data_IF_720360490663
#
_entry.id   IF_720360490663
#
_cell.length_a   1.000
_cell.length_b   1.000
_cell.length_c   1.000
_cell.angle_alpha   90.00
_cell.angle_beta   90.00
_cell.angle_gamma   90.00
#
_symmetry.space_group_name_H-M   'P 1'
#
loop_
_entity.id
_entity.type
_entity.pdbx_description
1 polymer ?
#
# COMPACT_ATOMS: atom_id res chain seq x y z
N UNK A 1 -41.42 9.19 10.67
CA UNK A 1 -40.05 9.74 10.21
C UNK A 1 -39.99 11.49 10.43
N UNK A 2 -39.74 12.09 10.72
CA UNK A 2 -39.52 13.44 10.61
C UNK A 2 -38.99 13.94 9.66
N UNK A 3 -39.41 14.23 8.46
CA UNK A 3 -38.71 15.14 7.51
C UNK A 3 -37.92 15.95 8.18
N UNK A 4 -36.27 16.03 7.99
CA UNK A 4 -35.03 16.67 8.80
C UNK A 4 -34.81 16.77 7.21
N UNK A 5 -33.76 17.99 6.88
CA UNK A 5 -32.93 18.41 6.10
C UNK A 5 -31.44 17.83 5.83
N UNK A 6 -31.78 16.50 5.11
CA UNK A 6 -30.26 15.55 4.96
C UNK A 6 -29.22 16.62 4.16
N UNK A 7 -27.84 17.21 4.72
CA UNK A 7 -27.17 17.93 4.50
C UNK A 7 -25.95 16.82 3.97
N UNK A 8 -25.88 16.53 2.98
CA UNK A 8 -24.73 15.12 2.60
C UNK A 8 -25.04 14.58 1.23
N UNK A 9 -23.90 13.84 0.67
CA UNK A 9 -23.26 12.94 1.57
C UNK A 9 -22.29 13.61 2.00
N UNK A 10 -22.54 13.07 2.99
CA UNK A 10 -20.68 13.39 4.22
C UNK A 10 -19.91 12.53 3.93
N UNK A 11 -18.61 12.99 3.66
CA UNK A 11 -17.07 12.39 3.21
C UNK A 11 -16.35 12.76 4.66
N UNK A 12 -15.75 11.97 5.05
CA UNK A 12 -14.75 12.19 6.22
C UNK A 12 -13.58 11.13 6.04
N UNK A 13 -12.66 11.87 5.62
CA UNK A 13 -11.17 11.36 5.19
C UNK A 13 -10.48 10.83 6.21
N UNK A 14 -10.40 9.46 6.74
CA UNK A 14 -9.05 9.44 8.46
C UNK A 14 -8.09 8.99 8.05
N UNK A 15 -7.24 10.36 8.48
CA UNK A 15 -5.82 10.72 8.14
C UNK A 15 -4.66 10.26 9.33
N UNK A 16 -3.48 9.73 9.38
CA UNK A 16 -2.76 9.84 10.20
C UNK A 16 -2.26 10.73 11.71
N UNK A 17 -2.67 12.44 10.64
CA UNK A 17 -1.89 13.71 11.89
C UNK A 17 -2.90 14.61 10.93
N UNK A 18 -3.21 16.28 12.07
CA UNK A 18 -4.63 16.33 11.17
C UNK A 18 -3.66 17.65 10.36
N UNK A 19 -3.89 18.58 9.71
CA UNK A 19 -3.47 19.19 8.45
C UNK A 19 -2.08 20.09 9.21
N UNK A 20 -1.99 20.77 10.61
CA UNK A 20 -0.54 21.43 10.82
C UNK A 20 0.37 20.54 11.02
N UNK A 21 0.04 19.56 10.88
CA UNK A 21 1.69 18.32 11.29
C UNK A 21 1.49 17.67 9.55
N UNK A 22 1.07 18.26 8.58
CA UNK A 22 0.90 17.68 7.18
C UNK A 22 2.24 17.98 6.57
N UNK A 23 3.42 16.77 6.11
CA UNK A 23 4.05 17.34 4.84
C UNK A 23 3.19 18.41 3.96
N UNK A 24 4.17 19.25 3.10
CA UNK A 24 3.41 20.84 2.21
C UNK A 24 3.14 19.77 1.06
N UNK A 25 2.97 18.55 0.84
CA UNK A 25 2.74 17.61 -0.49
C UNK A 25 1.51 16.87 0.02
N UNK A 26 1.69 16.38 1.14
CA UNK A 26 0.26 16.00 1.27
C UNK A 26 -0.80 17.14 1.88
N UNK A 27 -0.46 18.47 2.27
CA UNK A 27 -1.21 19.24 2.55
C UNK A 27 -1.83 19.80 1.47
N UNK A 28 -1.16 19.69 0.13
CA UNK A 28 -1.72 20.44 -1.26
C UNK A 28 -2.53 19.45 -1.38
N UNK A 29 -2.16 17.94 -1.63
CA UNK A 29 -3.13 16.93 -2.42
C UNK A 29 -4.61 17.24 -1.21
N UNK A 30 -4.63 17.05 -0.20
CA UNK A 30 -5.57 16.92 0.60
C UNK A 30 -6.40 18.53 0.43
N UNK A 31 -6.31 19.05 0.26
CA UNK A 31 -6.67 20.85 0.13
C UNK A 31 -7.78 20.07 -0.98
N UNK A 32 -7.09 19.98 -2.41
CA UNK A 32 -7.72 19.43 -3.86
C UNK A 32 -8.50 18.80 -3.89
N UNK A 33 -8.58 17.81 -3.06
CA UNK A 33 -9.33 16.68 -2.97
C UNK A 33 -10.66 17.21 -2.03
N UNK A 34 -9.97 17.61 -1.17
CA UNK A 34 -11.83 18.27 -0.15
C UNK A 34 -12.52 19.76 -0.88
N UNK A 35 -11.53 20.27 -1.86
CA UNK A 35 -11.96 21.30 -2.54
C UNK A 35 -13.04 21.03 -3.51
N UNK A 36 -11.86 19.88 -4.31
CA UNK A 36 -12.72 18.96 -5.21
C UNK A 36 -14.15 18.66 -4.87
N UNK A 37 -14.12 17.13 -3.98
CA UNK A 37 -15.27 16.98 -3.08
C UNK A 37 -16.33 18.08 -3.02
N UNK A 38 -15.61 18.68 -2.27
CA UNK A 38 -16.87 20.16 -1.97
C UNK A 38 -17.47 20.61 -3.22
N UNK A 39 -16.89 20.85 -4.34
CA UNK A 39 -17.58 21.17 -5.45
C UNK A 39 -18.27 20.40 -6.02
N UNK A 40 -18.47 19.43 -5.67
CA UNK A 40 -19.07 18.29 -6.45
C UNK A 40 -20.41 17.87 -4.88
N UNK A 41 -20.92 18.70 -4.48
CA UNK A 41 -21.65 19.16 -3.54
C UNK A 41 -21.76 17.90 -1.87
N UNK A 42 -20.59 17.71 -1.66
CA UNK A 42 -20.58 16.30 -0.92
C UNK A 42 -19.60 17.61 0.20
N UNK A 43 -19.91 17.16 1.73
CA UNK A 43 -19.46 17.53 3.12
C UNK A 43 -18.16 17.15 3.27
N UNK A 44 -16.95 17.52 2.63
CA UNK A 44 -15.92 16.98 3.21
C UNK A 44 -15.11 17.33 4.09
N UNK A 45 -14.42 16.20 4.78
CA UNK A 45 -13.51 16.87 6.04
C UNK A 45 -12.07 15.53 6.47
N UNK A 46 -11.45 15.90 6.89
CA UNK A 46 -10.29 15.22 7.53
C UNK A 46 -10.24 15.27 8.85
N UNK A 47 -10.14 14.10 9.22
CA UNK A 47 -10.25 13.47 10.84
C UNK A 47 -9.12 12.81 11.46
N UNK A 48 -8.34 12.92 12.56
CA UNK A 48 -7.89 11.44 13.20
C UNK A 48 -8.54 10.75 13.54
N UNK A 49 -7.90 9.43 14.07
CA UNK A 49 -8.53 8.49 15.06
C UNK A 49 -8.68 9.21 16.76
N UNK A 50 -8.01 10.27 17.33
CA UNK A 50 -8.25 11.00 17.87
C UNK A 50 -9.52 11.99 17.96
N UNK A 51 -10.32 12.61 16.72
CA UNK A 51 -10.82 13.20 16.69
C UNK A 51 -12.32 13.10 17.29
N UNK A 52 -12.45 11.60 17.36
CA UNK A 52 -13.96 10.81 17.05
C UNK A 52 -14.31 10.87 18.40
N UNK A 53 -15.47 11.66 18.78
CA UNK A 53 -16.37 11.51 19.89
C UNK A 53 -17.22 10.41 20.23
N UNK A 54 -17.35 9.04 20.28
CA UNK A 54 -18.02 8.35 20.40
C UNK A 54 -18.86 7.73 20.89
N UNK A 55 -19.73 8.75 21.94
CA UNK A 55 -20.42 8.95 23.15
C UNK A 55 -21.78 9.83 22.54
N UNK A 56 -20.86 11.28 22.11
CA UNK A 56 -22.00 12.37 21.21
C UNK A 56 -22.02 11.97 19.25
N UNK A 57 -21.18 11.04 19.03
CA UNK A 57 -21.59 10.50 17.82
C UNK A 57 -21.02 11.51 16.86
N UNK A 58 -19.71 12.69 17.27
CA UNK A 58 -19.18 13.60 16.45
C UNK A 58 -17.95 13.75 16.73
N UNK A 59 -17.57 14.10 15.14
CA UNK A 59 -16.00 14.67 14.95
C UNK A 59 -15.45 15.50 14.62
N UNK A 60 -14.76 16.18 15.58
CA UNK A 60 -13.91 17.13 14.99
C UNK A 60 -12.88 17.36 13.94
N UNK A 61 -13.74 17.63 13.26
CA UNK A 61 -12.53 17.57 11.43
C UNK A 61 -12.28 18.95 11.15
N UNK A 62 -11.41 18.89 9.84
CA UNK A 62 -10.86 20.11 9.27
C UNK A 62 -11.22 19.98 7.82
N UNK A 63 -12.06 21.32 7.26
CA UNK A 63 -12.16 21.35 6.22
C UNK A 63 -11.67 22.70 5.49
N UNK A 64 -12.21 22.82 4.54
CA UNK A 64 -11.66 23.99 3.60
C UNK A 64 -12.37 24.53 2.77
N UNK A 65 -13.05 25.94 2.88
CA UNK A 65 -13.89 26.50 2.21
C UNK A 65 -13.03 27.32 1.28
N UNK A 66 -13.70 28.27 0.35
CA UNK A 66 -13.27 28.52 -1.21
C UNK A 66 -11.97 29.53 -0.96
N UNK A 67 -11.86 29.76 0.21
CA UNK A 67 -10.14 30.37 0.28
C UNK A 67 -8.95 29.35 0.70
N UNK A 68 -9.34 28.08 0.67
CA UNK A 68 -8.57 27.47 0.85
C UNK A 68 -7.62 27.30 2.11
N UNK A 69 -8.07 27.96 2.90
CA UNK A 69 -7.87 28.00 4.74
C UNK A 69 -8.37 26.66 5.34
N UNK A 70 -7.68 26.08 5.91
CA UNK A 70 -8.28 25.07 6.70
C UNK A 70 -8.76 25.65 8.29
N UNK A 71 -10.06 25.15 8.37
CA UNK A 71 -10.95 25.33 9.67
C UNK A 71 -11.12 24.20 10.45
N UNK A 72 -11.14 24.09 11.78
CA UNK A 72 -11.39 23.35 12.62
C UNK A 72 -13.04 23.53 12.81
N UNK A 73 -13.76 22.33 13.07
CA UNK A 73 -15.33 22.16 12.78
C UNK A 73 -15.65 21.05 13.42
N UNK A 74 -17.29 20.81 14.16
CA UNK A 74 -17.30 19.78 14.69
C UNK A 74 -18.70 19.47 13.18
N UNK A 75 -18.71 17.97 13.35
CA UNK A 75 -19.36 17.18 12.28
C UNK A 75 -19.98 15.98 13.05
N UNK A 76 -20.92 15.50 12.36
CA UNK A 76 -21.32 14.20 12.44
C UNK A 76 -20.83 13.24 11.49
N UNK A 77 -21.26 11.39 12.57
CA UNK A 77 -20.61 10.41 11.49
C UNK A 77 -20.95 11.17 10.07
N UNK A 78 -20.00 10.19 9.26
CA UNK A 78 -19.85 10.33 7.82
C UNK A 78 -21.13 9.84 7.17
N UNK A 79 -21.40 9.46 6.39
CA UNK A 79 -21.89 8.53 5.15
C UNK A 79 -20.88 7.93 4.54
N UNK A 80 -19.78 8.15 4.25
CA UNK A 80 -18.73 7.50 4.18
C UNK A 80 -17.45 7.71 4.55
N UNK A 81 -17.17 6.79 5.07
CA UNK A 81 -15.34 7.19 5.73
C UNK A 81 -14.17 6.27 4.85
N UNK A 82 -13.70 7.26 4.05
CA UNK A 82 -12.38 7.13 3.10
C UNK A 82 -11.00 7.02 4.25
N UNK A 83 -10.88 5.81 4.23
CA UNK A 83 -9.23 5.61 5.21
C UNK A 83 -8.44 5.56 4.35
N UNK A 84 -7.27 6.59 4.89
CA UNK A 84 -6.03 6.94 4.21
C UNK A 84 -5.13 6.77 5.02
N UNK A 85 -4.63 6.74 6.23
CA UNK A 85 -4.25 5.76 7.32
C UNK A 85 -3.13 4.54 6.91
N UNK A 86 -1.78 5.09 6.64
CA UNK A 86 -0.61 4.20 6.41
C UNK A 86 -0.16 4.09 7.22
N UNK A 87 0.15 4.86 8.35
CA UNK A 87 1.01 4.22 9.72
C UNK A 87 0.14 5.28 10.66
N UNK A 88 0.41 4.57 12.18
CA UNK A 88 0.13 5.49 13.34
C UNK A 88 0.97 6.04 14.22
N UNK A 89 0.83 6.82 14.68
CA UNK A 89 1.13 8.00 15.58
C UNK A 89 1.29 7.10 16.67
N UNK A 90 2.02 7.73 18.13
CA UNK A 90 1.84 7.63 19.39
C UNK A 90 0.27 7.83 19.72
N UNK A 91 0.36 9.01 19.32
CA UNK A 91 -1.31 9.34 19.79
C UNK A 91 -2.64 8.67 19.47
N UNK A 92 -2.27 8.19 17.93
CA UNK A 92 -3.69 7.48 17.49
C UNK A 92 -3.62 5.76 17.79
N UNK A 93 -2.25 5.07 17.70
CA UNK A 93 -1.76 3.77 18.22
C UNK A 93 -2.97 3.13 18.82
N UNK A 94 -3.17 3.57 20.13
CA UNK A 94 -4.14 2.81 20.84
C UNK A 94 -5.30 2.69 20.49
N UNK A 95 -5.73 4.00 19.93
CA UNK A 95 -7.16 4.32 20.01
C UNK A 95 -7.38 4.19 18.05
N UNK A 96 -6.88 3.71 17.48
CA UNK A 96 -7.30 3.16 16.24
C UNK A 96 -7.77 2.17 15.86
N UNK A 97 -7.12 1.02 17.11
CA UNK A 97 -8.54 -0.22 16.41
C UNK A 97 -9.59 -0.30 16.88
N UNK A 98 -10.29 0.62 17.99
CA UNK A 98 -11.56 0.85 18.63
C UNK A 98 -11.92 1.92 17.29
N UNK A 99 -11.48 2.90 17.16
CA UNK A 99 -12.20 3.82 16.01
C UNK A 99 -12.01 2.93 15.17
N UNK A 100 -11.71 2.43 14.76
CA UNK A 100 -11.91 1.69 13.32
C UNK A 100 -13.08 0.94 12.98
N UNK A 101 -13.03 -0.50 14.21
CA UNK A 101 -14.00 -1.29 14.45
C UNK A 101 -15.32 -0.14 14.55
N UNK A 102 -15.19 0.60 15.24
CA UNK A 102 -16.71 1.35 15.48
C UNK A 102 -16.93 2.29 14.57
N UNK A 103 -16.12 2.82 13.33
CA UNK A 103 -16.88 3.44 12.09
C UNK A 103 -17.09 2.36 10.84
N UNK A 104 -16.35 0.68 10.73
CA UNK A 104 -15.89 -0.18 10.01
C UNK A 104 -17.54 -0.78 10.45
N UNK A 105 -17.94 -1.25 11.21
CA UNK A 105 -18.94 -2.10 11.68
C UNK A 105 -20.29 -1.07 11.68
N UNK A 106 -20.57 0.18 11.80
CA UNK A 106 -21.59 0.84 11.90
C UNK A 106 -22.63 0.94 10.79
N UNK A 107 -23.73 0.38 11.00
CA UNK A 107 -25.09 -0.13 9.44
C UNK A 107 -25.13 0.83 8.77
N UNK A 108 -24.95 2.76 8.89
CA UNK A 108 -25.06 3.65 8.10
C UNK A 108 -23.64 4.16 7.22
N UNK A 109 -22.68 4.01 7.51
CA UNK A 109 -21.62 4.10 6.96
C UNK A 109 -20.94 2.95 6.19
N UNK A 110 -20.71 3.91 5.16
CA UNK A 110 -19.33 3.04 3.75
C UNK A 110 -18.14 3.56 4.21
N UNK A 111 -17.51 2.25 4.68
CA UNK A 111 -16.30 2.58 4.83
C UNK A 111 -15.31 2.03 3.42
N UNK A 112 -14.67 2.88 2.90
CA UNK A 112 -13.73 2.84 2.27
C UNK A 112 -12.17 2.66 2.34
N UNK A 113 -11.46 1.79 1.85
CA UNK A 113 -10.39 0.96 1.86
C UNK A 113 -9.66 0.72 3.41
N UNK A 114 -10.45 -0.50 3.56
CA UNK A 114 -10.50 -1.18 5.21
C UNK A 114 -9.08 -1.44 5.65
N UNK A 115 -7.87 -1.24 4.67
CA UNK A 115 -6.97 -1.72 4.99
C UNK A 115 -5.63 -2.17 4.52
N UNK A 116 -4.30 -2.38 5.35
CA UNK A 116 -3.37 -3.09 4.65
C UNK A 116 -3.20 -4.22 3.43
N UNK A 117 -3.16 -4.64 2.69
CA UNK A 117 -2.89 -5.65 1.57
C UNK A 117 -1.91 -5.97 1.58
N UNK A 118 -1.48 -7.60 2.46
CA UNK A 118 -0.15 -8.49 2.62
C UNK A 118 -0.50 -9.24 1.23
N UNK A 119 0.75 -9.09 0.51
CA UNK A 119 1.03 -9.41 -0.41
C UNK A 119 0.57 -11.51 -0.48
N UNK A 120 1.21 -11.70 0.51
CA UNK A 120 0.64 -13.46 0.48
C UNK A 120 -0.93 -13.62 0.56
N UNK A 121 -1.79 -12.94 1.16
CA UNK A 121 -3.06 -12.53 0.83
C UNK A 121 -4.00 -12.60 -0.20
N UNK A 122 -3.10 -11.64 -0.60
CA UNK A 122 -3.62 -11.10 -2.31
C UNK A 122 -2.70 -12.26 -3.34
N UNK A 123 -2.38 -13.13 -3.05
CA UNK A 123 -1.39 -13.77 -4.43
C UNK A 123 -2.58 -15.07 -3.99
N UNK A 124 -3.04 -15.33 -2.63
CA UNK A 124 -3.90 -16.63 -2.20
C UNK A 124 -4.58 -16.04 -2.61
N UNK A 125 -5.79 -15.25 -2.73
CA UNK A 125 -7.01 -14.70 -3.69
C UNK A 125 -7.19 -14.49 -4.66
N UNK A 126 -5.99 -13.94 -5.21
CA UNK A 126 -6.33 -13.93 -7.02
C UNK A 126 -5.70 -15.71 -7.47
N UNK A 127 -4.93 -16.41 -7.02
CA UNK A 127 -4.54 -17.88 -7.44
C UNK A 127 -5.81 -18.49 -7.52
N UNK A 128 -6.73 -18.35 -6.83
CA UNK A 128 -8.55 -19.33 -7.01
C UNK A 128 -9.21 -18.60 -8.13
N UNK A 129 -8.88 -17.47 -8.44
CA UNK A 129 -9.67 -16.85 -9.58
C UNK A 129 -9.16 -16.72 -10.91
N UNK A 130 -10.08 -16.01 -11.90
CA UNK A 130 -9.55 -15.95 -13.34
C UNK A 130 -7.83 -15.47 -13.57
N UNK A 131 -7.55 -14.22 -12.56
CA UNK A 131 -6.55 -13.78 -12.49
C UNK A 131 -5.11 -15.26 -12.74
N UNK A 132 -5.19 -16.20 -12.29
CA UNK A 132 -4.39 -17.14 -12.10
C UNK A 132 -3.44 -17.26 -12.77
N UNK A 133 -3.48 -17.77 -13.93
CA UNK A 133 -2.16 -17.67 -15.21
C UNK A 133 -1.82 -16.64 -15.35
N UNK A 134 -1.84 -15.32 -14.81
CA UNK A 134 -1.13 -14.19 -15.07
C UNK A 134 -0.35 -14.15 -13.65
N UNK A 135 -0.15 -14.55 -12.68
CA UNK A 135 0.37 -14.68 -11.32
C UNK A 135 1.85 -15.21 -11.48
N UNK A 136 3.25 -14.65 -11.00
CA UNK A 136 4.31 -15.42 -10.88
C UNK A 136 3.90 -16.42 -9.79
N UNK A 137 4.85 -17.59 -10.03
CA UNK A 137 4.75 -18.64 -8.55
C UNK A 137 5.22 -17.77 -7.43
N UNK A 138 4.31 -17.63 -6.31
CA UNK A 138 5.17 -17.56 -5.06
C UNK A 138 4.98 -18.35 -3.77
N UNK A 139 5.83 -18.47 -3.21
CA UNK A 139 5.69 -19.29 -2.05
C UNK A 139 6.44 -18.82 -0.61
N UNK A 140 5.42 -18.94 0.78
CA UNK A 140 6.46 -18.65 1.80
C UNK A 140 8.22 -19.16 1.92
N UNK A 141 8.88 -18.19 1.94
CA UNK A 141 9.99 -18.52 2.32
C UNK A 141 10.11 -19.72 4.15
N UNK A 142 10.20 -20.93 3.82
CA UNK A 142 10.45 -21.54 5.04
C UNK A 142 11.93 -22.19 5.63
N UNK A 143 12.69 -22.22 4.44
CA UNK A 143 14.17 -22.94 4.96
C UNK A 143 14.75 -22.67 3.81
N UNK A 144 15.80 -22.54 4.11
CA UNK A 144 17.06 -22.71 2.93
C UNK A 144 17.08 -23.80 1.92
N UNK A 145 17.14 -25.06 2.21
CA UNK A 145 16.99 -26.12 0.73
C UNK A 145 15.68 -25.69 -0.16
N UNK A 146 14.50 -25.11 0.60
CA UNK A 146 13.74 -24.72 -0.46
C UNK A 146 13.64 -23.94 -1.33
N UNK A 147 14.36 -22.74 -0.79
CA UNK A 147 14.77 -21.63 -1.54
C UNK A 147 15.98 -22.44 -2.86
N UNK A 148 17.34 -22.80 -2.60
CA UNK A 148 17.84 -23.78 -3.24
C UNK A 148 16.85 -24.61 -4.50
N UNK A 149 16.07 -25.65 -3.49
CA UNK A 149 15.31 -25.70 -4.96
C UNK A 149 14.54 -24.99 -5.90
N UNK A 150 13.88 -23.77 -5.02
CA UNK A 150 12.70 -23.44 -6.14
C UNK A 150 14.22 -22.61 -7.21
N UNK A 151 15.24 -22.29 -6.91
CA UNK A 151 16.29 -21.35 -7.35
C UNK A 151 16.98 -22.08 -8.46
N UNK A 152 17.20 -23.70 -8.25
CA UNK A 152 17.28 -24.51 -9.77
C UNK A 152 16.15 -25.22 -10.30
N UNK A 153 15.46 -24.58 -9.72
CA UNK A 153 14.19 -25.44 -10.70
C UNK A 153 13.39 -23.95 -11.76
N UNK A 154 13.93 -22.89 -11.35
CA UNK A 154 13.66 -21.26 -11.84
C UNK A 154 14.78 -20.52 -12.38
N UNK A 155 15.98 -20.61 -11.87
CA UNK A 155 16.66 -19.93 -12.09
C UNK A 155 17.26 -18.68 -11.42
N UNK A 156 15.88 -17.65 -10.92
CA UNK A 156 15.52 -16.93 -11.03
C UNK A 156 15.03 -16.58 -9.90
N UNK A 157 14.73 -15.59 -8.64
CA UNK A 157 14.11 -15.13 -7.65
C UNK A 157 13.80 -13.98 -7.49
N UNK A 158 12.37 -13.70 -6.39
CA UNK A 158 12.68 -12.46 -5.83
C UNK A 158 12.41 -12.87 -4.30
N UNK A 159 12.91 -12.64 -3.31
CA UNK A 159 12.34 -12.77 -2.04
C UNK A 159 11.71 -11.43 -1.24
N UNK A 160 10.55 -11.20 -0.71
CA UNK A 160 9.61 -10.27 -0.75
C UNK A 160 9.31 -10.43 0.58
N UNK A 161 9.59 -9.08 1.13
CA UNK A 161 8.90 -9.21 2.60
C UNK A 161 6.85 -9.33 2.70
N UNK A 162 6.50 -10.12 3.41
CA UNK A 162 4.98 -10.37 3.01
C UNK A 162 4.53 -8.74 3.02
N UNK A 163 4.78 -7.82 3.95
CA UNK A 163 4.46 -6.64 4.38
C UNK A 163 5.12 -5.55 4.34
N UNK A 164 4.67 -4.54 3.86
CA UNK A 164 5.64 -3.51 3.58
C UNK A 164 5.41 -2.96 2.03
N UNK A 165 6.33 -1.61 2.36
CA UNK A 165 5.58 -0.75 0.66
C UNK A 165 7.09 -0.74 0.41
N UNK A 166 6.99 0.51 -1.03
CA UNK A 166 7.89 1.41 -1.54
C UNK A 166 9.13 0.18 -2.01
N UNK A 167 8.97 -1.69 -1.86
CA UNK A 167 9.77 -2.03 -2.62
C UNK A 167 11.07 -2.04 -1.63
N UNK A 168 11.01 -1.99 -0.11
CA UNK A 168 11.76 -1.79 0.71
C UNK A 168 12.02 -3.76 1.05
N UNK A 169 13.19 -4.00 1.39
CA UNK A 169 13.68 -4.95 1.66
C UNK A 169 13.48 -6.44 0.70
N UNK A 170 13.21 -5.64 -0.55
CA UNK A 170 13.32 -6.78 -2.06
C UNK A 170 14.59 -7.17 -2.45
N UNK A 171 15.28 -8.40 -2.58
CA UNK A 171 15.92 -9.01 -2.63
C UNK A 171 16.08 -10.13 -4.00
N UNK A 172 17.03 -9.75 -5.17
CA UNK A 172 17.05 -10.46 -6.16
C UNK A 172 17.90 -11.88 -6.46
N UNK A 173 17.72 -12.91 -6.53
CA UNK A 173 18.76 -13.97 -6.15
C UNK A 173 18.52 -14.41 -7.51
N UNK A 174 19.87 -14.92 -8.47
CA UNK A 174 19.89 -15.44 -9.53
C UNK A 174 20.89 -16.61 -9.27
N UNK A 175 20.87 -18.08 -9.98
CA UNK A 175 21.98 -19.03 -10.11
C UNK A 175 23.02 -17.96 -11.30
N UNK A 176 24.23 -18.06 -10.60
CA UNK A 176 25.81 -17.80 -11.40
C UNK A 176 26.50 -18.85 -11.68
N UNK A 177 27.47 -18.56 -12.53
CA UNK A 177 28.34 -19.55 -12.92
C UNK A 177 29.25 -20.13 -11.48
N UNK A 178 29.52 -21.56 -11.62
CA UNK A 178 30.29 -22.34 -10.85
C UNK A 178 29.42 -22.54 -9.54
N UNK A 179 28.18 -23.04 -9.35
CA UNK A 179 27.48 -22.88 -8.55
C UNK A 179 27.37 -22.01 -7.29
N UNK A 180 27.60 -20.13 -7.96
CA UNK A 180 27.27 -19.39 -7.42
C UNK A 180 25.63 -18.86 -7.01
N UNK A 181 25.36 -17.77 -6.48
CA UNK A 181 24.21 -16.83 -6.62
C UNK A 181 24.62 -15.93 -6.62
N UNK A 182 23.52 -14.78 -7.30
CA UNK A 182 23.82 -13.09 -7.64
C UNK A 182 22.71 -13.07 -6.56
N UNK A 183 23.22 -12.05 -5.67
CA UNK A 183 22.48 -11.59 -4.69
C UNK A 183 22.36 -10.12 -5.25
N UNK A 184 21.29 -9.54 -5.21
CA UNK A 184 21.44 -8.16 -5.32
C UNK A 184 19.61 -7.49 -4.58
N UNK A 185 20.42 -6.78 -3.66
CA UNK A 185 19.78 -5.87 -2.85
C UNK A 185 19.66 -4.40 -2.85
N UNK A 186 18.85 -3.40 -2.48
CA UNK A 186 18.91 -1.85 -2.14
C UNK A 186 18.69 -1.96 -0.52
N UNK A 187 20.26 -0.67 -0.30
CA UNK A 187 19.82 0.13 1.24
C UNK A 187 20.09 1.21 1.04
N UNK A 188 19.48 2.36 1.73
CA UNK A 188 19.21 3.75 1.69
C UNK A 188 20.42 3.99 1.87
N UNK A 189 21.67 3.34 2.51
CA UNK A 189 23.00 4.06 2.67
C UNK A 189 23.78 3.86 1.36
N UNK A 190 24.05 2.83 0.69
CA UNK A 190 24.54 2.17 -0.09
C UNK A 190 24.18 1.74 -1.85
N UNK A 191 22.31 2.28 -1.34
CA UNK A 191 21.74 2.23 -2.73
C UNK A 191 21.94 0.48 -3.20
N UNK A 192 21.48 0.03 -4.79
CA UNK A 192 21.60 -0.91 -5.21
C UNK A 192 23.40 -1.89 -5.02
N UNK A 193 23.42 -2.81 -4.03
CA UNK A 193 24.13 -3.52 -3.89
C UNK A 193 24.21 -4.95 -4.35
N UNK A 194 25.38 -5.37 -5.26
CA UNK A 194 25.41 -6.75 -6.21
C UNK A 194 26.56 -7.62 -5.60
N UNK A 195 26.28 -8.84 -4.98
CA UNK A 195 27.24 -9.92 -4.42
C UNK A 195 26.93 -11.12 -5.17
N UNK A 196 28.20 -11.38 -5.41
CA UNK A 196 28.37 -13.23 -5.66
C UNK A 196 28.87 -14.42 -4.53
N UNK A 197 27.68 -14.98 -4.35
CA UNK A 197 27.62 -15.68 -2.80
C UNK A 197 28.15 -17.26 -3.20
N UNK A 198 28.95 -17.93 -2.72
CA UNK A 198 29.14 -19.40 -2.22
C UNK A 198 27.52 -19.95 -1.34
N UNK A 199 27.11 -21.21 -1.51
CA UNK A 199 25.77 -21.87 -0.77
C UNK A 199 26.39 -21.14 0.28
N UNK A 200 27.59 -21.27 1.21
CA UNK A 200 27.72 -21.08 2.60
C UNK A 200 27.02 -19.96 2.81
N UNK A 201 27.61 -18.88 2.30
CA UNK A 201 27.32 -17.44 2.28
C UNK A 201 25.77 -16.89 1.85
N UNK A 202 25.11 -17.72 1.13
CA UNK A 202 24.20 -17.40 1.30
C UNK A 202 23.04 -18.14 1.75
N UNK A 203 23.28 -18.55 2.56
CA UNK A 203 22.87 -19.83 3.68
C UNK A 203 22.77 -18.68 4.75
N UNK A 204 23.64 -18.04 4.97
CA UNK A 204 24.21 -16.94 6.53
C UNK A 204 23.24 -15.48 6.26
N UNK A 205 23.22 -15.37 4.45
CA UNK A 205 22.52 -14.15 4.39
C UNK A 205 20.92 -14.17 4.33
N UNK A 206 20.75 -16.00 4.02
CA UNK A 206 19.13 -15.93 4.11
C UNK A 206 18.72 -16.39 5.58
N UNK A 207 19.45 -16.74 6.47
CA UNK A 207 19.10 -17.07 7.86
C UNK A 207 18.18 -15.73 8.92
N UNK A 208 18.55 -14.57 9.00
CA UNK A 208 18.35 -13.24 9.43
C UNK A 208 16.96 -13.40 8.74
N UNK A 209 16.59 -13.66 7.35
CA UNK A 209 14.97 -13.76 6.71
C UNK A 209 13.78 -14.38 6.95
N UNK A 210 14.87 -15.84 7.27
CA UNK A 210 14.18 -17.25 7.99
C UNK A 210 13.28 -16.73 9.36
N UNK A 211 14.42 -15.81 10.13
CA UNK A 211 14.08 -16.02 11.93
C UNK A 211 13.09 -14.85 11.85
N UNK A 212 12.84 -13.64 10.64
CA UNK A 212 11.87 -12.88 10.64
C UNK A 212 10.61 -13.51 10.08
N UNK A 213 10.24 -14.50 9.53
CA UNK A 213 9.46 -15.22 9.40
C UNK A 213 8.24 -14.74 8.15
N UNK A 214 8.64 -13.69 7.81
CA UNK A 214 8.07 -13.21 7.01
C UNK A 214 8.34 -12.93 5.23
N UNK A 215 9.20 -13.57 4.92
CA UNK A 215 9.30 -13.49 3.44
C UNK A 215 8.70 -14.85 2.78
N UNK A 216 8.53 -13.79 1.38
CA UNK A 216 8.18 -14.91 0.56
C UNK A 216 8.86 -15.10 -0.77
N UNK A 217 9.36 -16.33 -1.34
CA UNK A 217 9.98 -16.42 -2.63
C UNK A 217 9.09 -16.22 -3.75
N UNK A 218 9.32 -15.51 -4.60
CA UNK A 218 8.49 -15.06 -6.16
C UNK A 218 9.60 -15.37 -7.08
N UNK A 219 9.00 -16.15 -8.10
CA UNK A 219 9.26 -16.27 -9.25
C UNK A 219 9.64 -14.66 -10.12
N UNK A 220 10.90 -14.45 -10.81
CA UNK A 220 11.08 -13.53 -11.63
C UNK A 220 10.59 -13.56 -12.86
N UNK A 221 9.77 -12.48 -13.27
CA UNK A 221 8.96 -12.50 -14.46
C UNK A 221 10.07 -11.59 -15.47
N UNK A 222 10.27 -12.10 -16.73
CA UNK A 222 10.96 -11.24 -17.91
C UNK A 222 10.49 -9.78 -17.56
N UNK A 223 11.75 -8.91 -17.67
CA UNK A 223 11.31 -7.32 -17.59
C UNK A 223 11.16 -7.04 -19.20
N UNK A 224 10.13 -5.82 -19.22
CA UNK A 224 10.17 -5.52 -20.36
C UNK A 224 11.33 -4.23 -20.39
N UNK A 225 11.87 -3.69 -21.53
CA UNK A 225 13.07 -3.14 -21.04
C UNK A 225 12.59 -1.72 -22.93
N UNK A 226 12.73 -0.37 -22.11
CA UNK A 226 12.41 1.00 -23.05
C UNK A 226 13.83 1.19 -22.90
N UNK A 227 14.87 1.69 -23.94
CA UNK A 227 15.92 2.42 -24.06
C UNK A 227 17.28 1.78 -23.14
N UNK A 228 17.16 0.54 -22.55
CA UNK A 228 17.91 -0.41 -22.03
C UNK A 228 17.79 0.20 -20.04
N UNK A 229 16.32 0.27 -20.07
CA UNK A 229 15.79 0.68 -18.92
C UNK A 229 14.56 -0.20 -18.72
N UNK A 230 14.39 -1.05 -17.56
CA UNK A 230 13.31 -1.99 -17.14
C UNK A 230 12.01 -1.36 -16.91
N UNK A 231 10.47 -1.82 -17.30
CA UNK A 231 9.63 -1.33 -17.53
C UNK A 231 8.47 -2.10 -16.71
N UNK A 232 7.78 -1.36 -15.85
CA UNK A 232 6.79 -1.84 -15.40
C UNK A 232 5.08 -1.20 -15.79
N UNK A 233 4.08 -1.97 -15.99
CA UNK A 233 2.94 -1.46 -16.25
C UNK A 233 2.14 -1.33 -15.15
N UNK A 234 1.27 0.31 -14.50
CA UNK A 234 0.65 0.15 -13.60
C UNK A 234 -0.87 0.42 -14.15
N UNK A 235 -1.61 -0.06 -13.80
CA UNK A 235 -3.21 0.40 -13.81
C UNK A 235 -4.01 0.26 -12.81
N UNK A 236 -4.76 1.83 -12.29
CA UNK A 236 -5.25 2.21 -11.81
C UNK A 236 -6.77 1.88 -12.17
N UNK A 237 -8.07 1.02 -11.41
CA UNK A 237 -9.43 0.60 -11.79
C UNK A 237 -10.15 1.55 -10.31
N UNK A 238 -10.96 1.92 -11.03
CA UNK A 238 -12.25 2.96 -10.57
C UNK A 238 -13.58 1.78 -10.83
N UNK A 239 -14.75 1.63 -10.14
CA UNK A 239 -15.66 1.62 -10.08
C UNK A 239 -16.71 2.74 -10.89
N UNK A 240 -17.55 2.67 -11.89
CA UNK A 240 -18.27 3.89 -12.05
C UNK A 240 -19.57 3.26 -11.15
N UNK A 241 -20.35 4.66 -11.80
CA UNK A 241 -21.81 4.78 -10.99
C UNK A 241 -22.83 3.18 -10.92
N UNK A 242 -22.15 2.23 -11.86
CA UNK A 242 -22.94 1.19 -11.97
C UNK A 242 -22.30 -0.15 -11.50
N UNK A 243 -21.22 0.51 -10.88
CA UNK A 243 -20.37 -0.65 -9.99
C UNK A 243 -19.53 -1.57 -10.85
N UNK A 244 -19.39 -0.90 -12.24
CA UNK A 244 -18.23 -1.86 -13.13
C UNK A 244 -16.75 -1.38 -12.84
N UNK A 245 -15.93 -2.12 -13.22
CA UNK A 245 -14.27 -1.87 -13.29
C UNK A 245 -14.12 -1.14 -14.20
N UNK A 246 -13.77 0.08 -14.39
CA UNK A 246 -13.38 0.76 -15.15
C UNK A 246 -11.88 1.89 -15.07
N UNK A 247 -10.80 1.00 -16.22
CA UNK A 247 -9.45 1.64 -16.34
C UNK A 247 -9.51 3.19 -16.25
N UNK A 248 -9.12 3.76 -14.88
CA UNK A 248 -9.08 5.55 -14.82
C UNK A 248 -7.31 6.06 -14.91
N UNK A 249 -6.80 5.21 -15.13
CA UNK A 249 -5.68 4.99 -15.53
C UNK A 249 -4.19 4.23 -15.73
N UNK A 250 -3.42 4.26 -16.45
CA UNK A 250 -2.56 3.43 -17.04
C UNK A 250 -1.14 4.04 -17.29
N UNK A 251 -0.12 3.80 -16.51
CA UNK A 251 1.00 4.47 -16.51
C UNK A 251 2.19 3.18 -16.62
N UNK A 252 2.78 3.76 -17.53
CA UNK A 252 4.27 3.11 -17.74
C UNK A 252 5.42 3.81 -16.79
N UNK A 253 6.10 2.67 -15.77
CA UNK A 253 7.11 3.40 -14.86
C UNK A 253 8.60 2.81 -15.23
N UNK A 254 9.33 3.42 -15.66
CA UNK A 254 10.64 3.23 -16.71
C UNK A 254 11.51 3.71 -14.79
N UNK A 255 11.96 2.17 -14.79
CA UNK A 255 12.66 2.01 -13.66
C UNK A 255 14.71 2.92 -13.94
N UNK A 256 15.24 2.71 -13.20
CA UNK A 256 16.66 3.06 -13.39
C UNK A 256 17.56 2.16 -14.06
N UNK A 257 18.72 1.88 -14.77
CA UNK A 257 19.28 1.30 -15.16
C UNK A 257 20.33 0.49 -14.13
N UNK A 258 19.97 -0.92 -14.56
CA UNK A 258 20.55 -2.02 -14.13
C UNK A 258 19.88 -2.53 -12.33
N UNK A 259 18.71 -1.78 -12.05
CA UNK A 259 18.02 -2.18 -11.24
C UNK A 259 16.96 -3.08 -11.14
N UNK A 260 16.86 -4.20 -9.71
CA UNK A 260 16.13 -5.22 -9.92
C UNK A 260 14.82 -4.86 -9.65
N UNK A 261 14.47 -3.57 -9.38
CA UNK A 261 13.26 -3.01 -9.42
C UNK A 261 12.53 -1.72 -10.30
N UNK A 262 11.63 -1.68 -10.56
CA UNK A 262 11.41 -0.31 -11.11
C UNK A 262 10.92 0.82 -10.14
N UNK A 263 11.30 0.63 -8.95
CA UNK A 263 10.79 1.24 -8.18
C UNK A 263 11.41 2.66 -8.12
N UNK A 264 11.34 3.83 -7.72
CA UNK A 264 11.88 5.19 -7.50
C UNK A 264 12.13 5.01 -6.73
N UNK A 265 13.60 4.97 -6.00
CA UNK A 265 13.97 5.09 -4.56
C UNK A 265 14.41 6.49 -4.35
#
# INVERSE_FOLDING_TARGET
MKEGIKLGPILGIMVEVPPQAMYPRDLAFYRRLVSYSNSRGLLTFLFTAADLDRKENIINGYTTTDNHVWRLGTFPLPDVVYNRVGFLTPQTRDLFPEVYTFLYSHPQIRFYNPGGLDKWSVYRRLAGKGAAPCLPLTIPLQNYPQLVSFLTRHGKAYLKPSRGSHGQGIIFLATAAADTYRWVSFTAEKGYEELTLAPGELEEMVLPLLEQGEYLIQEAIDKIYYNGQPVDFRAHLHKDGQGQWQVAVLAAKVGTRGAVTTNLH
#
